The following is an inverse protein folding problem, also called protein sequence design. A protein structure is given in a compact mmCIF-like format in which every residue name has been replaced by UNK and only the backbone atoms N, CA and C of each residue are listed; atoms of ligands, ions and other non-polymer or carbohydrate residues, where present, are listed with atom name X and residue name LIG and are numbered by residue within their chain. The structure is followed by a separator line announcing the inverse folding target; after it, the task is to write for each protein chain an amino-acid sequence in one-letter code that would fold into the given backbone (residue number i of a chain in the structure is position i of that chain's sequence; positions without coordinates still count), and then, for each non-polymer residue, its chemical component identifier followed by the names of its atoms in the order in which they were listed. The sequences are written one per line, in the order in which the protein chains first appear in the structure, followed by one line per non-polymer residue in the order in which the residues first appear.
data_IF_076614538595
#
_entry.id   IF_076614538595
#
_cell.length_a   1.000
_cell.length_b   1.000
_cell.length_c   1.000
_cell.angle_alpha   90.00
_cell.angle_beta   90.00
_cell.angle_gamma   90.00
#
_symmetry.space_group_name_H-M   'P 1'
#
loop_
_entity.id
_entity.type
_entity.pdbx_description
1 polymer ?
#
# COMPACT_ATOMS: atom_id res chain seq x y z
N UNK A 1 32.12 -21.08 -21.49
CA UNK A 1 30.57 -20.26 -21.27
C UNK A 1 29.73 -20.80 -22.26
N UNK A 2 29.01 -22.15 -21.10
CA UNK A 2 28.30 -22.73 -21.95
C UNK A 2 26.93 -22.51 -23.07
N UNK A 3 26.89 -22.45 -23.75
CA UNK A 3 26.11 -21.72 -24.71
C UNK A 3 24.30 -22.52 -25.25
N UNK A 4 24.69 -23.67 -24.30
CA UNK A 4 23.77 -24.83 -24.54
C UNK A 4 22.04 -24.71 -23.56
N UNK A 5 22.11 -24.29 -22.77
CA UNK A 5 21.45 -23.24 -21.45
C UNK A 5 20.29 -21.73 -21.95
N UNK A 6 19.61 -22.26 -23.09
CA UNK A 6 18.87 -21.33 -23.31
C UNK A 6 18.10 -20.62 -22.48
N UNK A 7 17.63 -20.99 -21.23
CA UNK A 7 16.73 -20.01 -19.99
C UNK A 7 17.58 -19.08 -19.61
N UNK A 8 19.10 -19.45 -19.47
CA UNK A 8 20.39 -18.42 -19.11
C UNK A 8 19.91 -17.38 -20.20
N UNK A 9 20.50 -17.45 -21.28
CA UNK A 9 19.80 -16.67 -22.25
C UNK A 9 18.94 -15.25 -21.68
N UNK A 10 17.50 -15.86 -21.60
CA UNK A 10 17.13 -15.16 -20.90
C UNK A 10 16.88 -14.11 -19.86
N UNK A 11 18.07 -14.51 -19.21
CA UNK A 11 17.87 -13.65 -18.16
C UNK A 11 19.22 -12.43 -17.87
N UNK A 12 18.81 -11.29 -17.76
CA UNK A 12 20.02 -10.56 -17.68
C UNK A 12 21.29 -10.61 -16.41
N UNK A 13 22.37 -10.28 -16.26
CA UNK A 13 23.56 -10.50 -15.72
C UNK A 13 23.05 -10.51 -14.28
N UNK A 14 22.49 -9.41 -14.00
CA UNK A 14 21.64 -9.22 -12.56
C UNK A 14 20.60 -10.07 -12.08
N UNK A 15 20.15 -11.12 -12.79
CA UNK A 15 19.19 -12.44 -12.54
C UNK A 15 19.59 -13.68 -12.45
N UNK A 16 20.93 -13.62 -12.90
CA UNK A 16 21.76 -14.51 -13.09
C UNK A 16 22.36 -14.67 -11.21
N UNK A 17 21.96 -14.30 -10.67
CA UNK A 17 22.56 -14.01 -8.74
C UNK A 17 23.64 -15.47 -8.22
N UNK A 18 23.07 -16.34 -8.71
CA UNK A 18 24.08 -17.61 -8.62
C UNK A 18 25.61 -17.80 -9.45
N UNK A 19 25.65 -17.36 -10.52
CA UNK A 19 27.02 -17.28 -11.82
C UNK A 19 27.54 -15.94 -11.44
N UNK A 20 27.30 -14.88 -10.51
CA UNK A 20 27.57 -13.60 -10.46
C UNK A 20 27.92 -12.94 -9.24
N UNK A 21 28.64 -13.41 -8.21
CA UNK A 21 29.10 -13.17 -7.21
C UNK A 21 29.15 -11.33 -6.67
N UNK A 22 29.81 -10.87 -7.85
CA UNK A 22 30.40 -9.78 -7.77
C UNK A 22 28.72 -8.65 -8.24
N UNK A 23 28.30 -9.30 -8.55
CA UNK A 23 27.09 -8.27 -8.59
C UNK A 23 25.35 -8.24 -7.56
N UNK A 24 25.63 -9.36 -6.55
CA UNK A 24 24.75 -9.41 -5.31
C UNK A 24 24.16 -8.72 -4.72
N UNK A 25 25.19 -7.67 -4.46
CA UNK A 25 25.16 -6.32 -3.75
C UNK A 25 23.90 -5.54 -4.63
N UNK A 26 24.36 -5.28 -5.69
CA UNK A 26 23.71 -5.04 -6.77
C UNK A 26 21.70 -5.42 -6.92
N UNK A 27 22.18 -6.52 -7.61
CA UNK A 27 20.36 -7.47 -7.48
C UNK A 27 19.82 -7.13 -6.02
N UNK A 28 20.65 -6.93 -4.67
CA UNK A 28 19.71 -7.81 -3.44
C UNK A 28 19.38 -5.89 -3.37
N UNK A 29 20.00 -4.87 -3.42
CA UNK A 29 19.55 -3.55 -3.79
C UNK A 29 18.04 -3.32 -4.54
N UNK A 30 18.35 -3.55 -5.99
CA UNK A 30 17.03 -3.57 -6.79
C UNK A 30 15.60 -4.52 -6.96
N UNK A 31 16.05 -5.86 -5.95
CA UNK A 31 14.94 -6.61 -5.31
C UNK A 31 14.21 -5.78 -4.02
N UNK A 32 14.84 -4.57 -3.64
CA UNK A 32 13.90 -4.26 -2.40
C UNK A 32 13.80 -2.49 -3.07
N UNK A 33 13.89 -2.36 -4.07
CA UNK A 33 12.68 -1.21 -4.75
C UNK A 33 11.59 -1.62 -4.94
N UNK A 34 10.66 -0.73 -4.16
CA UNK A 34 9.25 -0.85 -4.64
C UNK A 34 8.48 0.52 -5.25
N UNK A 35 7.89 0.14 -6.09
CA UNK A 35 7.19 1.18 -7.45
C UNK A 35 5.30 1.26 -6.92
N UNK A 36 5.52 2.41 -6.51
CA UNK A 36 3.97 2.54 -6.39
C UNK A 36 3.04 3.75 -6.87
N UNK A 37 1.58 3.49 -7.72
CA UNK A 37 1.34 4.29 -8.47
C UNK A 37 -0.08 4.07 -7.80
N UNK A 38 -0.35 4.99 -6.69
CA UNK A 38 -1.67 4.53 -6.31
C UNK A 38 -3.17 5.32 -7.15
N UNK A 39 -4.08 4.66 -7.40
CA UNK A 39 -4.91 4.92 -8.46
C UNK A 39 -5.95 4.78 -7.42
N UNK A 40 -6.78 6.50 -7.20
CA UNK A 40 -8.12 6.35 -6.22
C UNK A 40 -8.74 5.75 -6.81
N UNK A 41 -9.17 5.47 -7.86
CA UNK A 41 -10.57 4.76 -8.87
C UNK A 41 -10.63 3.52 -8.36
N UNK A 42 -8.89 2.89 -8.75
CA UNK A 42 -9.07 1.57 -8.45
C UNK A 42 -9.39 1.38 -7.01
N UNK A 43 -8.92 2.05 -5.74
CA UNK A 43 -8.77 1.85 -4.48
C UNK A 43 -11.06 1.79 -4.19
N UNK A 44 -11.37 2.80 -4.64
CA UNK A 44 -12.79 3.00 -4.57
C UNK A 44 -13.72 2.00 -4.81
N UNK A 45 -12.93 0.80 -5.81
CA UNK A 45 -13.57 -0.45 -6.24
C UNK A 45 -13.06 -1.52 -5.13
N UNK A 46 -13.40 -1.97 -3.72
CA UNK A 46 -12.79 -2.72 -2.94
C UNK A 46 -13.29 -4.24 -3.72
N UNK A 47 -14.64 -4.46 -4.06
CA UNK A 47 -15.32 -5.20 -4.51
C UNK A 47 -14.41 -6.50 -5.80
N UNK A 48 -13.77 -5.77 -6.93
CA UNK A 48 -13.02 -6.29 -8.12
C UNK A 48 -12.27 -6.76 -7.64
N UNK A 49 -11.69 -7.76 -6.69
CA UNK A 49 -10.64 -8.60 -5.92
C UNK A 49 -9.96 -9.72 -7.01
N UNK A 50 -9.51 -9.19 -8.15
CA UNK A 50 -8.54 -10.04 -8.87
C UNK A 50 -7.08 -9.72 -8.57
N UNK A 51 -7.11 -9.01 -7.60
CA UNK A 51 -5.75 -8.48 -7.30
C UNK A 51 -4.21 -9.50 -6.53
N UNK A 52 -3.63 -9.00 -7.71
CA UNK A 52 -2.31 -10.06 -7.26
C UNK A 52 -1.54 -9.06 -5.98
N UNK A 53 -1.00 -10.05 -5.46
CA UNK A 53 -0.45 -9.68 -4.07
C UNK A 53 0.66 -8.48 -4.25
N UNK A 54 0.38 -7.48 -3.91
CA UNK A 54 1.45 -6.45 -4.02
C UNK A 54 1.16 -5.55 -5.16
N UNK A 55 -0.38 -5.13 -5.55
CA UNK A 55 -0.11 -4.43 -6.71
C UNK A 55 -0.18 -3.06 -6.29
N UNK A 56 1.01 -2.44 -7.45
CA UNK A 56 1.49 -0.91 -7.32
C UNK A 56 0.19 -0.31 -7.83
N UNK A 57 -0.87 -0.71 -8.27
CA UNK A 57 -1.72 0.51 -8.07
C UNK A 57 -2.79 0.88 -6.90
N UNK A 58 -3.05 -0.34 -5.89
CA UNK A 58 -3.52 -0.30 -4.90
C UNK A 58 -5.04 -0.94 -4.40
N UNK A 59 -4.79 -2.07 -5.76
CA UNK A 59 -6.11 -2.13 -5.61
C UNK A 59 -6.51 -3.47 -4.57
N UNK A 60 -5.68 -3.97 -3.70
CA UNK A 60 -5.46 -5.12 -2.97
C UNK A 60 -4.92 -3.94 -1.71
N UNK A 61 -4.94 -3.34 -1.10
CA UNK A 61 -4.85 -1.91 -0.54
C UNK A 61 -5.42 -2.48 0.85
N UNK A 62 -6.63 -1.76 0.70
CA UNK A 62 -8.15 -2.24 1.62
C UNK A 62 -8.02 -3.44 2.42
N UNK A 63 -7.43 -4.73 1.33
CA UNK A 63 -7.80 -6.02 1.92
C UNK A 63 -6.38 -6.34 2.57
N UNK A 64 -5.08 -6.08 1.97
CA UNK A 64 -3.70 -6.05 2.96
C UNK A 64 -3.74 -5.14 4.19
N UNK A 65 -4.50 -4.27 4.23
CA UNK A 65 -5.01 -3.27 5.81
C UNK A 65 -5.47 -4.17 6.54
N UNK A 66 -6.78 -5.13 6.17
CA UNK A 66 -7.82 -5.63 6.71
C UNK A 66 -7.15 -7.31 7.36
N UNK A 67 -5.93 -7.59 6.33
CA UNK A 67 -5.45 -9.18 6.21
C UNK A 67 -4.76 -9.11 7.78
N UNK A 68 -3.98 -7.80 7.93
CA UNK A 68 -2.57 -7.53 8.84
C UNK A 68 -3.63 -7.67 10.16
N UNK A 69 -2.37 -8.44 11.34
CA UNK A 69 -3.15 -8.87 12.68
C UNK A 69 -3.31 -7.83 13.34
N UNK A 70 -4.55 -8.25 14.07
CA UNK A 70 -5.15 -6.59 14.58
C UNK A 70 -4.60 -5.83 15.36
N UNK A 71 -3.35 -6.18 16.75
CA UNK A 71 -2.24 -5.92 17.23
C UNK A 71 -1.83 -4.60 16.26
N UNK A 72 -1.20 -5.26 15.16
CA UNK A 72 -0.43 -4.43 14.46
C UNK A 72 -1.14 -3.40 13.45
N UNK A 73 -1.93 -3.96 12.70
CA UNK A 73 -3.00 -2.89 12.22
C UNK A 73 -3.37 -2.15 13.20
N UNK A 74 -4.07 -2.11 14.02
CA UNK A 74 -4.76 -1.22 15.20
C UNK A 74 -3.16 0.21 15.60
N UNK A 75 -1.98 -0.56 15.46
CA UNK A 75 -1.11 0.36 15.80
C UNK A 75 -0.58 1.52 15.18
N UNK A 76 -0.83 0.97 13.50
CA UNK A 76 -0.35 1.40 12.08
C UNK A 76 -1.87 2.60 11.86
N UNK A 77 -2.90 1.78 12.22
CA UNK A 77 -4.20 2.79 12.03
C UNK A 77 -3.89 4.08 12.67
N UNK A 78 -3.50 4.01 14.14
CA UNK A 78 -3.48 5.12 15.06
C UNK A 78 -2.33 5.83 14.97
N UNK A 79 -1.18 5.12 14.23
CA UNK A 79 -0.13 6.60 13.37
C UNK A 79 -0.75 7.16 12.20
N UNK A 80 -1.37 6.43 11.18
CA UNK A 80 -2.09 7.21 10.51
C UNK A 80 -2.81 8.48 10.60
N UNK A 81 -3.67 7.91 11.47
CA UNK A 81 -4.79 8.57 12.14
C UNK A 81 -4.41 9.97 12.55
N UNK A 82 -3.13 9.81 13.24
CA UNK A 82 -2.48 11.19 13.57
C UNK A 82 -1.95 12.07 12.94
N UNK A 83 -0.96 11.12 11.52
CA UNK A 83 -0.73 12.35 10.37
C UNK A 83 -1.95 12.60 9.51
N UNK A 84 -2.88 11.90 9.40
CA UNK A 84 -4.22 12.40 8.76
C UNK A 84 -4.52 13.73 9.15
N UNK A 85 -4.76 13.99 10.74
CA UNK A 85 -5.31 14.94 11.64
C UNK A 85 -4.31 16.07 11.47
N UNK A 86 -2.85 16.01 11.32
CA UNK A 86 -2.51 16.98 11.08
C UNK A 86 -2.66 17.31 9.73
N UNK A 87 -2.70 16.67 8.59
CA UNK A 87 -2.97 17.45 7.50
C UNK A 87 -4.37 17.95 7.35
N UNK A 88 -5.49 17.17 7.54
CA UNK A 88 -6.73 17.34 7.49
C UNK A 88 -7.74 17.19 8.75
N UNK A 89 -7.46 18.73 9.07
CA UNK A 89 -7.82 19.41 10.61
C UNK A 89 -9.68 18.89 11.04
N UNK A 90 -10.81 18.25 9.70
CA UNK A 90 -11.35 18.21 10.24
C UNK A 90 -11.64 16.49 10.39
N UNK A 91 -10.53 15.75 10.13
CA UNK A 91 -10.33 14.19 10.15
C UNK A 91 -10.43 13.51 11.97
N UNK A 92 -10.84 12.90 12.33
CA UNK A 92 -11.38 12.63 13.51
C UNK A 92 -10.87 10.67 13.55
N UNK A 93 -11.09 10.17 12.86
CA UNK A 93 -11.19 8.83 13.09
C UNK A 93 -10.88 7.80 11.37
N UNK A 94 -10.19 6.87 11.82
CA UNK A 94 -9.98 6.05 10.69
C UNK A 94 -9.65 4.27 11.21
N UNK A 95 -11.04 3.80 10.38
CA UNK A 95 -11.48 2.25 10.76
C UNK A 95 -11.47 1.23 9.71
N UNK A 96 -11.53 0.29 9.78
CA UNK A 96 -11.64 -1.02 9.03
C UNK A 96 -12.92 -1.23 9.22
N UNK A 97 -13.84 -1.50 8.51
CA UNK A 97 -15.07 -2.50 8.83
C UNK A 97 -15.92 -3.15 7.61
N UNK A 98 -15.87 -4.61 7.52
CA UNK A 98 -16.02 -5.85 7.14
C UNK A 98 -17.59 -5.75 6.63
N UNK A 99 -18.20 -5.42 5.33
CA UNK A 99 -19.45 -5.56 4.89
C UNK A 99 -20.13 -7.02 5.14
N UNK A 100 -21.58 -7.26 5.05
CA UNK A 100 -22.09 -8.52 5.45
C UNK A 100 -21.50 -9.36 4.05
N UNK A 101 -20.94 -9.14 2.59
CA UNK A 101 -20.61 -9.89 2.06
C UNK A 101 -18.71 -10.64 2.28
N UNK A 102 -18.14 -9.75 3.04
CA UNK A 102 -16.74 -10.02 3.43
C UNK A 102 -16.31 -8.90 3.00
N UNK A 103 -16.18 -8.33 2.34
CA UNK A 103 -15.72 -7.29 1.62
C UNK A 103 -14.98 -6.00 2.61
N UNK A 104 -13.74 -5.88 2.94
CA UNK A 104 -13.68 -4.41 3.81
C UNK A 104 -13.50 -2.91 3.08
N UNK A 105 -13.92 -2.31 4.10
CA UNK A 105 -14.00 -0.82 3.67
C UNK A 105 -13.69 0.36 4.27
N UNK A 106 -12.79 0.90 3.70
CA UNK A 106 -12.09 1.98 5.10
C UNK A 106 -13.18 3.04 5.64
N UNK A 107 -13.41 3.67 6.60
CA UNK A 107 -14.23 4.02 6.90
C UNK A 107 -13.89 5.29 8.19
N UNK A 108 -14.10 6.63 7.92
CA UNK A 108 -13.59 7.74 8.07
C UNK A 108 -14.62 8.66 9.22
N UNK A 109 -14.63 8.94 10.10
CA UNK A 109 -15.15 10.16 11.09
C UNK A 109 -14.57 11.66 10.31
N UNK A 110 -15.37 12.60 10.35
CA UNK A 110 -15.24 14.26 9.94
C UNK A 110 -15.59 14.71 10.64
N UNK A 111 -15.43 15.86 12.01
CA UNK A 111 -15.83 16.76 13.05
C UNK A 111 -16.48 17.85 11.67
N UNK A 112 -17.71 18.06 12.31
CA UNK A 112 -18.58 19.27 11.47
C UNK A 112 -19.12 19.92 12.79
N UNK A 113 -20.19 20.60 11.93
CA UNK A 113 -20.82 21.93 13.05
C UNK A 113 -21.89 21.05 14.00
N UNK A 114 -22.12 19.48 13.59
CA UNK A 114 -23.16 18.76 14.11
C UNK A 114 -22.71 18.05 15.38
N UNK A 115 -22.84 17.71 16.39
CA UNK A 115 -22.86 16.71 17.47
C UNK A 115 -22.29 15.08 17.39
N UNK A 116 -22.61 15.05 15.96
CA UNK A 116 -22.24 13.83 15.51
C UNK A 116 -20.73 14.20 14.28
N UNK A 117 -20.29 13.46 14.57
CA UNK A 117 -18.90 13.09 13.61
C UNK A 117 -19.95 12.69 11.96
N UNK A 118 -19.43 13.46 10.90
CA UNK A 118 -20.32 12.82 9.60
C UNK A 118 -18.84 11.47 9.03
N UNK A 119 -19.70 10.62 8.94
CA UNK A 119 -19.06 9.50 8.60
C UNK A 119 -18.93 9.55 6.76
N UNK A 120 -17.95 9.13 6.41
CA UNK A 120 -17.30 8.76 5.17
C UNK A 120 -16.48 7.51 4.93
N UNK A 121 -17.10 6.38 3.73
CA UNK A 121 -16.24 5.81 2.96
C UNK A 121 -15.38 6.03 1.88
N UNK A 122 -14.10 4.91 1.64
CA UNK A 122 -13.36 5.41 0.61
C UNK A 122 -14.16 5.41 -0.32
N UNK A 123 -15.40 5.30 -1.10
CA UNK A 123 -16.44 5.74 -2.18
C UNK A 123 -16.20 7.55 -2.25
N UNK A 124 -16.35 8.19 -1.08
CA UNK A 124 -16.61 9.38 -0.76
C UNK A 124 -15.52 10.07 -1.08
N UNK A 125 -14.10 9.73 -0.25
CA UNK A 125 -12.96 10.24 0.08
C UNK A 125 -12.32 11.19 -1.24
N UNK A 126 -12.05 12.03 -0.83
CA UNK A 126 -11.53 12.57 -2.49
C UNK A 126 -10.25 12.00 -2.74
N UNK A 127 -9.81 12.56 -3.97
CA UNK A 127 -8.56 11.88 -4.61
C UNK A 127 -6.67 11.96 -3.69
N UNK A 128 -7.09 13.30 -3.15
CA UNK A 128 -5.69 13.66 -2.24
C UNK A 128 -5.80 12.35 -1.14
N UNK A 129 -7.05 12.17 -0.37
CA UNK A 129 -7.02 11.58 0.92
C UNK A 129 -7.05 10.00 0.86
N UNK A 130 -7.29 9.78 -0.34
CA UNK A 130 -7.40 8.18 -0.64
C UNK A 130 -5.48 8.11 -0.77
N UNK A 131 -4.87 8.97 -1.48
CA UNK A 131 -3.18 9.27 -1.94
C UNK A 131 -3.04 9.15 -0.96
N UNK A 132 -2.82 9.95 0.04
CA UNK A 132 -2.66 10.33 1.72
C UNK A 132 -2.68 8.57 2.32
N UNK A 133 -3.91 8.32 2.70
CA UNK A 133 -3.86 7.35 3.57
C UNK A 133 -2.86 5.72 2.96
N UNK A 134 -2.87 6.13 1.31
CA UNK A 134 -1.93 5.35 0.66
C UNK A 134 -0.66 5.12 1.36
N UNK A 135 -0.52 6.72 0.55
CA UNK A 135 1.25 6.56 1.22
C UNK A 135 1.63 6.83 2.54
N UNK A 136 0.73 6.84 3.59
CA UNK A 136 1.14 6.44 4.68
C UNK A 136 1.41 5.45 5.75
N UNK A 137 -0.26 4.40 4.53
CA UNK A 137 0.39 2.64 4.80
C UNK A 137 1.65 2.15 4.54
N UNK A 138 1.96 3.06 3.28
CA UNK A 138 3.04 2.27 2.57
C UNK A 138 4.45 2.56 3.35
N UNK A 139 4.30 3.48 3.93
CA UNK A 139 5.89 4.03 4.52
C UNK A 139 5.53 3.98 6.19
N UNK A 140 4.52 3.33 6.35
CA UNK A 140 4.57 3.13 8.14
C UNK A 140 4.62 1.47 7.92
N UNK A 141 4.11 0.23 7.19
CA UNK A 141 4.39 -1.31 6.62
C UNK A 141 5.83 -1.29 6.28
N UNK A 142 6.65 -0.25 5.23
CA UNK A 142 8.06 -0.80 4.92
C UNK A 142 8.67 -0.80 6.14
N UNK A 143 9.60 -2.00 6.17
CA UNK A 143 10.37 -2.36 6.96
C UNK A 143 11.27 -1.63 7.31
N UNK A 144 12.53 -1.42 8.47
CA UNK A 144 13.60 -0.87 8.68
C UNK A 144 14.57 -0.76 7.88
N UNK A 145 14.82 -1.54 6.84
CA UNK A 145 15.58 -2.12 5.41
C UNK A 145 14.91 -2.06 4.32
N UNK A 146 14.04 -1.69 4.31
CA UNK A 146 13.48 -0.87 2.97
C UNK A 146 14.18 -0.30 2.08
N UNK A 147 14.61 -0.65 0.37
CA UNK A 147 15.21 -0.14 -0.45
C UNK A 147 14.55 1.04 -0.93
N UNK A 148 14.67 1.83 -2.18
CA UNK A 148 13.91 2.51 -2.42
C UNK A 148 12.64 2.59 -2.91
N UNK A 149 11.93 3.45 -2.60
CA UNK A 149 10.47 3.50 -2.58
C UNK A 149 10.11 4.57 -3.36
N UNK A 150 9.52 4.04 -4.57
CA UNK A 150 9.69 5.29 -6.35
C UNK A 150 8.11 5.25 -6.33
N UNK A 151 7.74 6.48 -6.09
CA UNK A 151 6.48 7.28 -5.90
C UNK A 151 6.29 7.92 -7.54
N UNK A 152 4.90 7.37 -7.84
CA UNK A 152 4.31 8.07 -9.11
C UNK A 152 3.10 8.95 -8.69
N UNK A 153 3.03 10.53 -9.01
CA UNK A 153 1.66 11.11 -8.36
C UNK A 153 1.16 11.00 -7.22
N UNK A 154 2.24 11.27 -6.13
CA UNK A 154 1.72 10.79 -4.65
C UNK A 154 0.96 12.32 -4.07
#
# INVERSE_FOLDING_TARGET
MDESDKERLTQTHLEQIAANQDFREIADYFSKVQYFHLVPQIIRDPGRINATPQDPFGRDFIAQMNATPKRTRDARMRRMQRALQAAVPEFESLEIEVDPSGTPHLKAGYRNWRSTPSTQYETDFSDGTLRLIGLLWTIIKAPSNAGVLLLEEP
#
